data_IF_385103923621
#
_entry.id   IF_385103923621
#
_cell.length_a   1.000
_cell.length_b   1.000
_cell.length_c   1.000
_cell.angle_alpha   90.00
_cell.angle_beta   90.00
_cell.angle_gamma   90.00
#
_symmetry.space_group_name_H-M   'P 1'
#
loop_
_entity.id
_entity.type
_entity.pdbx_description
1 polymer ?
#
# COMPACT_ATOMS: atom_id res chain seq x y z
N UNK A 1 -21.98 25.59 -7.21
CA UNK A 1 -21.81 24.09 -7.27
C UNK A 1 -20.38 24.50 -7.68
N UNK A 2 -19.15 23.87 -6.74
CA UNK A 2 -17.76 23.40 -7.21
C UNK A 2 -17.12 22.30 -6.07
N UNK A 3 -17.52 21.08 -6.80
CA UNK A 3 -17.04 20.06 -6.28
C UNK A 3 -15.89 19.05 -6.94
N UNK A 4 -15.22 19.57 -7.77
CA UNK A 4 -14.08 19.45 -9.00
C UNK A 4 -12.91 20.01 -8.57
N UNK A 5 -12.83 20.21 -7.40
CA UNK A 5 -11.43 21.00 -7.56
C UNK A 5 -10.56 20.83 -6.44
N UNK A 6 -10.52 19.77 -5.24
CA UNK A 6 -9.19 19.66 -4.70
C UNK A 6 -8.88 17.70 -4.30
N UNK A 7 -9.64 17.14 -5.11
CA UNK A 7 -9.49 15.59 -5.41
C UNK A 7 -8.35 15.37 -6.11
N UNK A 8 -7.77 16.08 -6.66
CA UNK A 8 -6.61 15.82 -7.60
C UNK A 8 -5.61 15.70 -7.08
N UNK A 9 -4.86 16.34 -6.05
CA UNK A 9 -3.89 15.87 -4.68
C UNK A 9 -3.89 14.63 -4.15
N UNK A 10 -5.31 14.23 -4.16
CA UNK A 10 -5.49 12.91 -3.33
C UNK A 10 -5.51 12.18 -4.35
N UNK A 11 -5.47 12.23 -5.38
CA UNK A 11 -5.66 10.71 -6.71
C UNK A 11 -4.44 11.20 -7.20
N UNK A 12 -3.14 12.08 -7.23
CA UNK A 12 -2.30 11.71 -7.22
C UNK A 12 -1.45 11.01 -6.50
N UNK A 13 -1.62 11.47 -4.91
CA UNK A 13 -1.22 10.30 -4.10
C UNK A 13 -1.56 8.39 -4.21
N UNK A 14 -3.04 8.15 -4.51
CA UNK A 14 -3.13 7.07 -4.27
C UNK A 14 -2.29 6.79 -5.82
N UNK A 15 -2.61 7.28 -6.89
CA UNK A 15 -1.82 7.07 -8.19
C UNK A 15 -0.30 6.53 -7.98
N UNK A 16 0.39 7.49 -7.12
CA UNK A 16 1.44 7.13 -6.57
C UNK A 16 1.71 5.54 -5.86
N UNK A 17 0.80 5.77 -4.75
CA UNK A 17 0.95 4.49 -4.30
C UNK A 17 0.61 3.50 -5.37
N UNK A 18 -0.34 3.46 -6.22
CA UNK A 18 -0.68 2.41 -6.97
C UNK A 18 1.12 2.04 -7.72
N UNK A 19 1.41 3.09 -8.11
CA UNK A 19 2.63 2.52 -9.20
C UNK A 19 3.31 2.20 -8.30
N UNK A 20 3.98 2.73 -7.29
CA UNK A 20 4.90 2.14 -6.29
C UNK A 20 4.58 0.26 -6.07
N UNK A 21 3.59 -0.09 -5.82
CA UNK A 21 2.96 -1.40 -5.72
C UNK A 21 3.04 -1.96 -7.12
N UNK A 22 2.63 -1.55 -7.99
CA UNK A 22 2.71 -2.01 -9.40
C UNK A 22 4.13 -2.14 -10.01
N UNK A 23 4.80 -0.98 -9.32
CA UNK A 23 6.21 -1.46 -10.63
C UNK A 23 7.93 -1.27 -9.45
N UNK A 24 7.46 -0.62 -7.73
CA UNK A 24 8.13 -0.51 -7.04
C UNK A 24 8.60 -1.66 -6.57
N UNK A 25 9.25 -2.19 -5.17
CA UNK A 25 9.99 -2.71 -4.76
C UNK A 25 8.99 -4.31 -3.80
N UNK A 26 7.62 -3.72 -4.44
CA UNK A 26 6.63 -5.35 -4.45
C UNK A 26 6.97 -6.57 -5.49
N UNK A 27 7.25 -5.50 -7.08
CA UNK A 27 7.88 -5.82 -7.96
C UNK A 27 9.07 -6.94 -7.88
N UNK A 28 10.00 -5.97 -7.41
CA UNK A 28 11.13 -6.73 -7.26
C UNK A 28 11.94 -7.06 -6.41
N UNK A 29 11.46 -6.79 -5.03
CA UNK A 29 12.26 -7.73 -3.60
C UNK A 29 11.20 -8.72 -3.43
N UNK A 30 12.46 -10.26 -3.38
CA UNK A 30 11.61 -11.12 -2.98
C UNK A 30 10.94 -12.28 -4.28
N UNK A 31 11.63 -12.00 -5.46
CA UNK A 31 11.54 -13.13 -6.14
C UNK A 31 9.89 -13.11 -6.96
N UNK A 32 9.04 -12.48 -6.75
CA UNK A 32 7.96 -12.17 -6.46
C UNK A 32 7.80 -11.20 -8.18
N UNK A 33 8.86 -11.16 -9.25
CA UNK A 33 8.59 -10.16 -9.92
C UNK A 33 7.58 -10.95 -11.34
N UNK A 34 6.67 -9.97 -11.43
CA UNK A 34 5.89 -10.37 -12.64
C UNK A 34 4.36 -10.97 -11.85
N UNK A 35 4.45 -11.43 -10.65
CA UNK A 35 3.04 -11.77 -9.63
C UNK A 35 2.25 -10.63 -10.19
N UNK A 36 0.76 -10.97 -10.35
CA UNK A 36 -0.31 -10.06 -9.89
C UNK A 36 -0.46 -9.48 -8.30
N UNK A 37 -0.87 -8.53 -8.24
CA UNK A 37 -0.50 -7.42 -6.77
C UNK A 37 -1.46 -9.12 -5.57
N UNK A 38 -2.90 -9.29 -6.19
CA UNK A 38 -3.33 -10.04 -5.70
C UNK A 38 -2.47 -11.68 -5.20
N UNK A 39 -1.34 -12.24 -6.32
CA UNK A 39 -0.79 -12.94 -6.08
C UNK A 39 0.67 -12.75 -5.06
N UNK A 40 0.66 -11.55 -4.36
CA UNK A 40 2.32 -11.11 -3.79
C UNK A 40 1.69 -11.93 -2.23
N UNK A 41 3.13 -12.23 -1.72
CA UNK A 41 2.80 -12.67 -0.49
C UNK A 41 2.22 -11.63 0.75
N UNK A 42 1.90 -10.72 0.62
CA UNK A 42 1.73 -9.82 1.79
C UNK A 42 -0.07 -9.94 1.85
N UNK A 43 -0.44 -10.63 0.21
CA UNK A 43 -2.29 -10.81 0.01
C UNK A 43 -2.16 -12.33 0.85
N UNK A 44 -1.69 -12.90 0.39
CA UNK A 44 -1.20 -14.72 0.52
C UNK A 44 -1.60 -14.45 2.45
N UNK A 45 -0.18 -13.78 2.65
CA UNK A 45 -0.08 -13.90 4.20
C UNK A 45 -1.38 -13.81 4.95
N UNK A 46 -2.11 -12.25 4.14
CA UNK A 46 -4.09 -11.95 4.59
C UNK A 46 -4.62 -13.19 4.92
N UNK A 47 -4.47 -13.82 3.93
CA UNK A 47 -5.43 -14.99 3.05
C UNK A 47 -5.41 -15.84 4.54
N UNK A 48 -4.12 -16.08 5.28
CA UNK A 48 -3.93 -17.11 5.89
C UNK A 48 -4.33 -16.84 7.74
N UNK A 49 -3.92 -15.65 7.67
CA UNK A 49 -3.72 -14.97 9.09
C UNK A 49 -5.20 -14.26 9.12
N UNK A 50 -5.79 -13.57 8.29
CA UNK A 50 -6.99 -12.63 8.33
C UNK A 50 -6.00 -10.75 8.16
N UNK A 51 -7.16 -9.80 8.07
CA UNK A 51 -6.76 -8.39 7.92
C UNK A 51 -5.29 -8.03 8.41
N UNK A 52 -5.12 -8.13 9.94
CA UNK A 52 -4.65 -7.71 11.34
C UNK A 52 -2.70 -7.75 10.22
N UNK A 53 -2.64 -8.60 9.82
CA UNK A 53 -1.10 -8.68 9.30
C UNK A 53 -1.30 -7.14 8.19
N UNK A 54 -1.65 -6.96 7.21
CA UNK A 54 -1.80 -5.90 6.40
C UNK A 54 -2.27 -4.52 7.24
N UNK A 55 -2.92 -4.58 8.28
CA UNK A 55 -3.41 -3.26 9.20
C UNK A 55 -2.22 -2.88 9.99
N UNK A 56 -1.63 -3.96 10.72
CA UNK A 56 -0.11 -4.03 11.06
C UNK A 56 0.91 -3.19 10.55
N UNK A 57 1.08 -3.97 9.15
CA UNK A 57 2.28 -3.31 8.18
C UNK A 57 1.73 -1.76 8.36
N UNK A 58 0.58 -1.24 8.08
CA UNK A 58 0.75 -0.11 7.69
C UNK A 58 0.62 1.00 9.15
N UNK A 59 0.39 0.33 9.99
CA UNK A 59 0.82 1.33 11.09
C UNK A 59 2.19 0.83 11.44
N UNK A 60 2.60 0.27 11.33
CA UNK A 60 4.48 0.32 11.35
C UNK A 60 4.95 1.23 10.96
N UNK A 61 4.65 1.06 9.13
CA UNK A 61 5.35 2.27 8.55
C UNK A 61 4.83 3.01 8.42
N UNK A 62 3.51 3.54 8.88
CA UNK A 62 3.02 5.61 9.60
C UNK A 62 4.02 5.54 10.76
N UNK A 63 4.17 4.68 11.58
CA UNK A 63 4.94 4.94 12.94
C UNK A 63 6.40 5.24 12.55
N UNK A 64 7.10 4.62 11.48
CA UNK A 64 8.36 4.53 10.95
C UNK A 64 8.67 6.02 10.52
N UNK A 65 7.93 6.39 9.47
CA UNK A 65 7.58 7.90 8.70
C UNK A 65 8.07 8.85 9.58
N UNK A 66 7.76 9.10 11.04
CA UNK A 66 7.54 10.30 11.87
C UNK A 66 9.11 10.41 12.01
N UNK A 67 10.25 9.34 12.22
CA UNK A 67 12.03 10.03 12.09
C UNK A 67 12.67 9.92 11.01
N UNK A 68 11.80 9.80 9.81
CA UNK A 68 12.79 9.65 8.18
C UNK A 68 13.17 10.69 7.82
N UNK A 69 13.46 11.11 6.63
CA UNK A 69 13.62 12.04 6.20
C UNK A 69 12.69 12.33 5.17
N UNK A 70 12.34 13.24 4.55
CA UNK A 70 11.00 13.66 3.97
C UNK A 70 10.85 12.60 2.36
N UNK A 71 11.99 12.39 1.95
CA UNK A 71 11.61 11.35 0.68
C UNK A 71 11.40 9.76 1.40
N UNK A 72 11.68 9.51 2.17
CA UNK A 72 12.05 7.93 2.72
C UNK A 72 10.65 8.03 3.53
N UNK A 73 9.45 9.00 4.55
CA UNK A 73 9.02 8.87 5.05
C UNK A 73 7.68 9.38 4.01
N UNK A 74 8.12 9.63 3.19
CA UNK A 74 6.67 9.57 1.90
C UNK A 74 6.48 8.27 1.03
N UNK A 75 7.53 7.29 0.49
CA UNK A 75 7.79 6.05 0.72
C UNK A 75 6.91 5.64 1.43
N UNK A 76 7.53 5.37 2.68
CA UNK A 76 7.07 4.92 4.00
C UNK A 76 5.36 4.90 3.84
N UNK A 77 4.92 5.99 3.54
CA UNK A 77 2.73 6.23 4.27
C UNK A 77 2.89 5.58 2.13
N UNK A 78 3.25 5.61 1.74
CA UNK A 78 3.01 5.21 -0.23
C UNK A 78 2.56 3.65 0.36
N UNK A 79 3.64 3.08 0.95
CA UNK A 79 3.71 1.72 1.34
C UNK A 79 2.48 1.48 2.37
N UNK A 80 2.43 2.13 2.91
CA UNK A 80 1.23 2.07 4.13
C UNK A 80 0.10 1.76 3.56
N UNK A 81 -0.29 2.98 2.70
CA UNK A 81 -1.62 2.58 1.85
C UNK A 81 -2.18 1.66 0.66
N UNK A 82 -0.79 0.95 0.45
CA UNK A 82 -1.02 -0.09 -0.42
C UNK A 82 -1.29 -1.39 0.67
N UNK A 83 -0.71 -1.32 1.68
CA UNK A 83 -1.26 -2.43 2.91
C UNK A 83 -2.67 -2.22 3.29
N UNK A 84 -3.03 -1.12 3.30
CA UNK A 84 -4.42 -1.05 3.69
C UNK A 84 -5.35 -1.16 2.72
N UNK A 85 -5.16 -1.38 1.25
CA UNK A 85 -5.72 -1.42 0.26
C UNK A 85 -5.64 -3.05 0.27
N UNK A 86 -4.54 -3.78 0.10
CA UNK A 86 -4.51 -5.27 0.67
C UNK A 86 -5.69 -5.67 2.03
N UNK A 87 -6.26 -4.92 2.97
CA UNK A 87 -7.03 -4.68 3.77
C UNK A 87 -8.38 -5.26 3.56
N UNK A 88 -8.25 -3.86 2.70
CA UNK A 88 -10.16 -3.72 1.96
C UNK A 88 -10.22 -4.79 0.85
N UNK A 89 -9.18 -5.31 -0.01
CA UNK A 89 -9.40 -6.39 -1.20
C UNK A 89 -10.11 -7.72 -0.01
N UNK A 90 -9.29 -8.09 1.28
CA UNK A 90 -9.20 -9.24 1.35
C UNK A 90 -10.61 -9.16 2.18
N UNK A 91 -10.91 -8.37 2.74
CA UNK A 91 -12.51 -7.85 3.78
C UNK A 91 -13.76 -8.01 1.98
N UNK A 92 -13.36 -7.76 0.93
CA UNK A 92 -14.18 -7.72 0.01
C UNK A 92 -14.29 -8.66 -1.10
N UNK A 93 -12.93 -9.54 -0.95
CA UNK A 93 -12.74 -11.29 -1.47
C UNK A 93 -14.05 -12.35 -1.13
N UNK A 94 -14.61 -12.01 0.49
CA UNK A 94 -15.62 -12.71 1.02
C UNK A 94 -16.93 -12.97 0.84
#
# INVERSE_FOLDING_TARGET
>A
MDRDNDYSALRAILDRAYDFAATGKGHQRHGQSGLPWIAQRHVQIGREVGTGFAIGQAVKKSLEAGGMDKDAAVRELLGAITYLASAVYLLEEK
#
